data_IF_239169913658
#
_entry.id   IF_239169913658
#
_cell.length_a   1.000
_cell.length_b   1.000
_cell.length_c   1.000
_cell.angle_alpha   90.00
_cell.angle_beta   90.00
_cell.angle_gamma   90.00
#
_symmetry.space_group_name_H-M   'P 1'
#
loop_
_entity.id
_entity.type
_entity.pdbx_description
1 polymer ?
#
# COMPACT_ATOMS: atom_id res chain seq x y z
N UNK A 1 -11.07 -1.16 -5.13
CA UNK A 1 -9.60 -1.03 -4.38
C UNK A 1 -8.30 -1.61 -5.13
N UNK A 2 -7.46 -0.60 -5.26
CA UNK A 2 -6.92 -1.05 -5.96
C UNK A 2 -5.35 -1.37 -5.42
N UNK A 3 -5.39 -2.81 -4.84
CA UNK A 3 -4.14 -3.14 -4.19
C UNK A 3 -3.40 -3.56 -5.80
N UNK A 4 -2.10 -3.17 -4.72
CA UNK A 4 -0.89 -3.82 -6.24
C UNK A 4 -0.93 -5.19 -6.39
N UNK A 5 -0.87 -5.95 -7.24
CA UNK A 5 -0.57 -7.39 -7.74
C UNK A 5 0.35 -7.64 -7.02
N UNK A 6 0.30 -9.09 -6.40
CA UNK A 6 1.62 -9.81 -5.65
C UNK A 6 2.69 -10.13 -6.76
N UNK A 7 3.97 -9.48 -6.69
CA UNK A 7 4.87 -9.55 -7.53
C UNK A 7 5.83 -10.55 -7.77
N UNK A 8 5.67 -11.21 -6.67
CA UNK A 8 6.59 -12.28 -6.14
C UNK A 8 5.96 -13.55 -6.48
N UNK A 9 4.70 -13.84 -7.33
CA UNK A 9 3.90 -15.10 -7.85
C UNK A 9 5.24 -15.97 -8.27
N UNK A 10 6.23 -16.17 -8.24
CA UNK A 10 6.77 -16.71 -9.67
C UNK A 10 8.28 -17.24 -8.61
N UNK A 11 7.84 -17.36 -7.27
CA UNK A 11 8.78 -17.69 -6.24
C UNK A 11 7.91 -18.46 -4.94
N UNK A 12 7.96 -19.92 -5.50
CA UNK A 12 7.95 -20.82 -3.74
C UNK A 12 6.83 -20.46 -2.89
N UNK A 13 5.23 -20.93 -3.32
CA UNK A 13 4.67 -21.88 -2.75
C UNK A 13 4.81 -23.06 -2.45
N UNK A 14 6.01 -23.78 -2.62
CA UNK A 14 6.67 -24.75 -3.21
C UNK A 14 6.49 -25.73 -2.13
N UNK A 15 7.06 -25.25 -0.34
CA UNK A 15 6.96 -26.00 0.29
C UNK A 15 6.36 -25.88 2.01
N UNK A 16 5.73 -24.99 1.54
CA UNK A 16 4.74 -25.32 3.08
C UNK A 16 3.45 -26.40 3.02
N UNK A 17 3.27 -26.81 4.36
CA UNK A 17 2.58 -27.87 4.47
C UNK A 17 1.20 -26.99 4.63
N UNK A 18 -0.35 -27.62 3.14
CA UNK A 18 -1.13 -26.96 3.37
C UNK A 18 -1.82 -26.62 5.17
N UNK A 19 -1.20 -27.46 6.16
CA UNK A 19 -1.95 -27.68 7.03
C UNK A 19 -1.05 -26.31 8.17
N UNK A 20 0.24 -25.92 7.94
CA UNK A 20 0.82 -24.75 7.80
C UNK A 20 0.17 -23.28 7.68
N UNK A 21 -0.82 -23.09 6.66
CA UNK A 21 -1.65 -22.03 6.36
C UNK A 21 -3.08 -21.96 6.50
N UNK A 22 -3.50 -23.31 7.71
CA UNK A 22 -4.91 -23.37 8.31
C UNK A 22 -5.35 -22.27 9.32
N UNK A 23 -6.02 -21.38 9.42
CA UNK A 23 -6.19 -20.18 10.42
C UNK A 23 -6.94 -21.03 11.64
N UNK A 24 -7.46 -22.31 11.39
CA UNK A 24 -8.40 -22.37 12.76
C UNK A 24 -6.40 -23.55 13.32
N UNK A 25 -5.44 -23.54 12.54
CA UNK A 25 -4.41 -24.12 13.62
C UNK A 25 -4.09 -23.15 14.39
N UNK A 26 -4.29 -21.65 13.82
CA UNK A 26 -3.48 -20.47 14.77
C UNK A 26 -4.63 -20.29 15.97
N UNK A 27 -5.41 -20.57 15.56
CA UNK A 27 -6.97 -20.09 16.59
C UNK A 27 -6.86 -21.27 17.62
N UNK A 28 -6.66 -22.28 17.48
CA UNK A 28 -6.42 -23.41 18.40
C UNK A 28 -5.25 -22.79 18.96
N UNK A 29 -3.81 -22.54 18.54
CA UNK A 29 -2.47 -21.90 18.78
C UNK A 29 -2.41 -21.11 20.11
N UNK A 30 -2.78 -19.99 19.60
CA UNK A 30 -3.01 -18.91 20.16
C UNK A 30 -4.55 -18.55 21.38
N UNK A 31 -5.27 -19.70 21.48
CA UNK A 31 -5.97 -19.65 22.31
C UNK A 31 -7.46 -18.85 21.80
N UNK A 32 -7.62 -18.31 20.32
CA UNK A 32 -8.22 -16.89 19.64
C UNK A 32 -9.44 -17.52 20.05
N UNK A 33 -10.68 -16.68 20.41
CA UNK A 33 -12.22 -16.92 20.30
C UNK A 33 -12.80 -16.76 18.49
N UNK A 34 -13.14 -17.02 17.62
CA UNK A 34 -13.81 -16.63 16.75
C UNK A 34 -14.97 -15.31 16.40
N UNK A 35 -15.12 -14.23 16.20
CA UNK A 35 -15.69 -13.57 16.08
C UNK A 35 -16.14 -12.82 15.13
N UNK A 36 -16.42 -13.42 14.10
CA UNK A 36 -17.13 -13.06 12.90
C UNK A 36 -16.78 -14.05 11.85
N UNK A 37 -17.27 -13.78 10.63
CA UNK A 37 -16.87 -14.62 9.38
C UNK A 37 -15.49 -14.50 8.98
N UNK A 38 -15.10 -15.57 8.55
CA UNK A 38 -13.56 -15.09 7.96
C UNK A 38 -13.54 -14.77 6.04
N UNK A 39 -12.39 -14.27 5.46
CA UNK A 39 -12.60 -14.15 4.42
C UNK A 39 -11.31 -14.46 3.57
N UNK A 40 -11.23 -14.57 2.36
CA UNK A 40 -10.06 -14.70 1.91
C UNK A 40 -9.69 -13.78 0.60
N UNK A 41 -8.60 -12.71 0.70
CA UNK A 41 -8.06 -12.08 -0.41
C UNK A 41 -6.98 -13.37 -1.28
N UNK A 42 -6.61 -12.60 -2.42
CA UNK A 42 -5.68 -13.33 -3.38
C UNK A 42 -4.51 -13.60 -2.79
N UNK A 43 -3.66 -13.01 -1.48
CA UNK A 43 -2.98 -12.85 -0.76
C UNK A 43 -2.67 -13.42 0.68
N UNK A 44 -4.10 -13.46 1.33
CA UNK A 44 -3.71 -13.97 3.15
C UNK A 44 -5.36 -13.93 3.37
N UNK A 45 -5.77 -15.06 4.05
CA UNK A 45 -6.51 -15.63 4.59
C UNK A 45 -6.87 -14.53 5.87
N UNK A 46 -7.86 -13.94 6.01
CA UNK A 46 -8.21 -13.18 7.47
C UNK A 46 -9.38 -13.62 7.73
N UNK A 47 -8.74 -13.72 9.32
CA UNK A 47 -10.45 -14.34 10.41
C UNK A 47 -10.69 -13.04 11.58
N UNK A 48 -11.87 -12.22 11.88
CA UNK A 48 -12.05 -12.08 12.77
C UNK A 48 -12.06 -13.04 14.13
N UNK A 49 -11.06 -11.91 15.05
CA UNK A 49 -11.31 -13.06 16.49
C UNK A 49 -11.02 -11.90 17.66
N UNK A 50 -11.47 -12.64 18.64
CA UNK A 50 -10.85 -11.87 20.04
C UNK A 50 -9.68 -12.87 20.82
N UNK A 51 -8.76 -11.81 20.97
CA UNK A 51 -7.84 -12.36 21.79
C UNK A 51 -7.48 -11.66 22.99
N UNK A 52 -7.79 -12.55 24.21
CA UNK A 52 -7.88 -12.22 25.33
C UNK A 52 -9.18 -10.89 25.95
N UNK A 53 -9.90 -11.46 24.95
CA UNK A 53 -11.06 -10.69 25.11
C UNK A 53 -11.83 -9.32 24.07
N UNK A 54 -10.55 -8.98 24.09
CA UNK A 54 -10.03 -7.89 23.00
C UNK A 54 -10.09 -7.92 20.96
N UNK A 55 -11.21 -7.46 20.43
CA UNK A 55 -11.09 -7.44 19.42
C UNK A 55 -9.64 -7.55 18.21
N UNK A 56 -9.53 -8.78 17.51
CA UNK A 56 -8.40 -8.78 16.90
C UNK A 56 -8.80 -9.44 15.24
N UNK A 57 -7.62 -9.52 15.09
CA UNK A 57 -8.16 -9.78 13.10
C UNK A 57 -6.32 -10.93 13.40
N UNK A 58 -7.07 -12.26 13.05
CA UNK A 58 -5.94 -13.47 12.72
C UNK A 58 -5.77 -12.50 10.71
N UNK A 59 -4.50 -12.24 10.57
CA UNK A 59 -4.22 -12.71 8.61
C UNK A 59 -3.13 -14.14 8.86
N UNK A 60 -3.36 -14.71 8.09
CA UNK A 60 -2.13 -15.60 7.53
C UNK A 60 -1.77 -15.63 6.43
N UNK A 61 -0.85 -15.26 6.37
CA UNK A 61 0.15 -14.77 4.57
C UNK A 61 0.19 -16.44 3.52
N UNK A 62 0.03 -15.89 2.31
CA UNK A 62 -0.36 -16.93 1.55
C UNK A 62 0.80 -16.60 0.17
N UNK A 63 1.47 -15.59 0.88
CA UNK A 63 2.78 -15.19 -0.32
C UNK A 63 4.14 -14.24 0.63
N UNK A 64 5.36 -14.40 0.38
CA UNK A 64 6.19 -13.99 0.94
C UNK A 64 6.37 -12.77 0.97
N UNK A 65 5.71 -11.69 -0.02
CA UNK A 65 5.73 -10.35 -0.02
C UNK A 65 4.36 -10.17 1.33
N UNK A 66 3.93 -11.05 1.66
CA UNK A 66 2.48 -10.95 3.19
C UNK A 66 3.24 -10.91 3.96
N UNK A 67 4.48 -12.27 4.07
CA UNK A 67 5.03 -13.05 5.47
C UNK A 67 6.19 -11.48 5.64
N UNK A 68 6.57 -10.83 4.46
CA UNK A 68 7.08 -9.40 4.60
C UNK A 68 6.95 -8.47 5.40
N UNK A 69 5.63 -8.54 4.52
CA UNK A 69 4.53 -7.43 5.29
C UNK A 69 4.12 -7.73 7.47
N UNK A 70 4.08 -8.82 7.68
CA UNK A 70 3.70 -9.36 8.88
C UNK A 70 5.23 -8.90 9.79
N UNK A 71 6.53 -9.54 9.36
CA UNK A 71 7.27 -9.72 10.02
C UNK A 71 7.88 -7.19 9.96
N UNK A 72 7.15 -6.62 8.84
CA UNK A 72 7.22 -5.00 9.22
C UNK A 72 6.46 -4.99 10.20
N UNK A 73 5.13 -5.13 10.03
CA UNK A 73 4.53 -4.81 11.79
C UNK A 73 4.87 -5.04 12.72
N UNK A 74 5.56 -6.29 12.84
CA UNK A 74 6.09 -6.47 14.22
C UNK A 74 7.07 -5.43 14.17
N UNK A 75 8.06 -5.29 13.66
CA UNK A 75 9.00 -4.44 13.82
C UNK A 75 8.55 -2.86 14.19
N UNK A 76 7.62 -2.21 13.59
CA UNK A 76 7.02 -1.18 13.51
C UNK A 76 6.27 -0.69 15.04
N UNK A 77 5.93 -2.46 16.26
CA UNK A 77 5.56 -2.12 17.33
C UNK A 77 4.13 -1.72 17.41
N UNK A 78 3.01 -1.47 16.69
CA UNK A 78 1.98 -0.57 17.01
C UNK A 78 2.09 0.71 16.59
N UNK A 79 3.33 1.51 16.57
CA UNK A 79 3.69 3.30 16.35
C UNK A 79 3.38 3.20 14.42
N UNK A 80 1.85 4.34 14.61
CA UNK A 80 1.55 4.10 13.65
C UNK A 80 0.97 3.19 12.39
N UNK A 81 1.46 2.05 12.97
CA UNK A 81 0.86 0.82 12.29
C UNK A 81 -0.20 -0.20 13.45
N UNK A 82 -0.68 -0.96 12.79
CA UNK A 82 -2.04 -1.91 14.05
C UNK A 82 -0.57 -2.64 14.28
N UNK A 83 -0.95 -2.83 15.56
CA UNK A 83 -0.29 -3.61 17.03
C UNK A 83 -0.36 -5.07 16.47
N UNK A 84 0.98 -5.47 16.83
CA UNK A 84 0.91 -6.83 16.42
C UNK A 84 1.15 -7.61 18.00
N UNK A 85 0.09 -8.47 18.03
CA UNK A 85 -0.69 -9.28 19.47
C UNK A 85 0.39 -10.81 19.43
N UNK A 86 0.26 -11.45 18.45
CA UNK A 86 0.98 -12.84 18.09
C UNK A 86 1.71 -12.60 16.59
N UNK A 87 2.98 -13.34 16.96
CA UNK A 87 3.54 -13.95 15.16
C UNK A 87 3.79 -14.66 15.38
N UNK A 88 4.05 -15.85 14.55
CA UNK A 88 4.66 -17.23 14.05
C UNK A 88 4.78 -17.65 12.63
N UNK A 89 5.56 -17.40 12.30
CA UNK A 89 5.95 -17.85 10.74
C UNK A 89 5.16 -16.88 9.68
N UNK A 90 3.99 -17.72 8.72
CA UNK A 90 3.06 -16.48 8.34
C UNK A 90 1.76 -16.02 8.38
N UNK A 91 1.58 -16.21 9.57
CA UNK A 91 0.35 -15.79 10.82
C UNK A 91 0.64 -14.40 11.99
N UNK A 92 -0.09 -13.45 11.87
CA UNK A 92 0.04 -12.48 12.94
C UNK A 92 -1.40 -12.40 13.19
N UNK A 93 -1.56 -12.19 14.62
CA UNK A 93 -2.70 -11.48 15.31
C UNK A 93 -2.33 -9.80 15.47
N UNK A 94 -3.50 -8.90 14.70
CA UNK A 94 -3.57 -7.66 14.99
C UNK A 94 -4.48 -7.23 15.71
N UNK A 95 -4.37 -6.15 16.30
CA UNK A 95 -5.25 -5.08 16.89
C UNK A 95 -5.97 -4.73 15.91
N UNK A 96 -7.85 -4.65 15.62
CA UNK A 96 -9.00 -4.65 15.08
C UNK A 96 -9.18 -3.17 14.48
N UNK A 97 -9.04 -2.54 14.11
CA UNK A 97 -9.19 -1.45 13.48
C UNK A 97 -11.22 -1.65 13.93
N UNK A 98 -11.77 -1.06 14.88
CA UNK A 98 -13.34 -0.71 15.38
C UNK A 98 -13.66 0.87 15.52
N UNK A 99 -13.10 1.72 14.85
CA UNK A 99 -13.61 2.88 14.47
C UNK A 99 -14.09 3.14 13.70
N UNK A 100 -15.32 4.13 13.57
CA UNK A 100 -16.23 4.41 12.93
C UNK A 100 -16.24 5.04 11.69
N UNK A 101 -14.98 5.79 11.14
CA UNK A 101 -14.24 6.66 10.31
C UNK A 101 -13.68 5.93 9.15
N UNK A 102 -13.60 6.15 7.82
CA UNK A 102 -13.27 5.60 6.57
C UNK A 102 -12.47 6.86 6.21
N UNK A 103 -11.76 6.87 5.38
CA UNK A 103 -10.88 7.50 4.89
C UNK A 103 -11.15 7.67 3.21
N UNK A 104 -11.64 5.97 2.82
CA UNK A 104 -11.98 5.64 1.69
C UNK A 104 -13.32 6.54 1.54
N UNK A 105 -14.79 6.27 2.11
CA UNK A 105 -15.61 7.21 2.46
C UNK A 105 -15.23 8.85 2.31
N UNK A 106 -14.66 9.01 3.08
CA UNK A 106 -14.17 10.87 2.90
C UNK A 106 -13.49 11.37 1.16
N UNK A 107 -12.71 10.45 1.03
CA UNK A 107 -12.20 10.31 -0.32
C UNK A 107 -13.23 10.35 -1.66
N UNK A 108 -14.81 9.74 -1.23
CA UNK A 108 -15.43 9.26 -2.33
C UNK A 108 -16.42 9.60 -2.11
N UNK A 109 -17.36 10.19 -0.86
CA UNK A 109 -18.89 10.20 -0.68
C UNK A 109 -18.51 12.04 -1.31
N UNK A 110 -19.49 12.07 -2.20
CA UNK A 110 -19.40 13.53 -2.82
C UNK A 110 -18.61 13.80 -3.56
N UNK A 111 -18.37 12.81 -4.44
CA UNK A 111 -16.91 13.41 -4.94
C UNK A 111 -17.27 14.37 -6.46
N UNK A 112 -16.60 15.10 -6.74
CA UNK A 112 -16.36 16.31 -7.58
C UNK A 112 -17.24 17.25 -6.82
N UNK A 113 -17.95 17.21 -5.39
CA UNK A 113 -18.63 18.48 -4.71
C UNK A 113 -17.12 19.88 -4.29
N UNK A 114 -17.92 21.07 -4.18
CA UNK A 114 -16.78 21.40 -3.13
C UNK A 114 -16.52 20.91 -1.41
N UNK A 115 -17.30 20.23 -0.91
CA UNK A 115 -17.40 19.76 0.37
C UNK A 115 -16.15 18.92 0.05
N UNK A 116 -16.67 17.95 -0.83
CA UNK A 116 -15.23 16.65 -1.02
C UNK A 116 -14.30 16.79 -1.15
N UNK A 117 -14.25 18.28 -1.91
CA UNK A 117 -12.71 18.62 -2.18
C UNK A 117 -11.99 18.74 -0.35
N UNK A 118 -12.68 19.54 0.07
CA UNK A 118 -12.35 19.45 1.71
C UNK A 118 -12.32 18.05 2.37
N UNK A 119 -12.77 17.53 2.28
CA UNK A 119 -12.97 16.28 2.84
C UNK A 119 -11.79 15.56 2.27
N UNK A 120 -11.47 15.11 0.94
CA UNK A 120 -10.52 14.41 -0.05
C UNK A 120 -9.18 14.98 0.56
N UNK A 121 -8.98 16.39 0.64
CA UNK A 121 -7.51 16.88 1.09
C UNK A 121 -7.22 16.21 2.68
N UNK A 122 -8.66 16.65 3.33
CA UNK A 122 -7.96 16.00 5.09
C UNK A 122 -7.75 14.64 5.32
N UNK A 123 -8.36 13.82 3.89
CA UNK A 123 -8.26 12.21 4.40
C UNK A 123 -6.77 12.37 3.47
N UNK A 124 -5.87 12.85 2.51
CA UNK A 124 -4.75 12.94 2.20
C UNK A 124 -3.53 13.09 3.47
N UNK A 125 -4.32 14.58 3.94
CA UNK A 125 -3.53 14.83 5.41
C UNK A 125 -3.22 13.78 6.20
N UNK A 126 -4.14 13.12 6.05
CA UNK A 126 -4.50 11.94 7.32
C UNK A 126 -3.26 10.79 6.70
N UNK A 127 -3.58 10.17 5.81
CA UNK A 127 -2.20 9.56 5.17
C UNK A 127 -1.19 10.06 5.27
N UNK A 128 -0.61 11.13 5.06
CA UNK A 128 0.83 11.62 4.91
C UNK A 128 0.78 12.06 6.65
N UNK A 129 0.53 11.93 7.71
CA UNK A 129 0.55 12.02 8.96
C UNK A 129 1.13 10.48 9.03
N UNK A 130 0.40 9.51 9.06
CA UNK A 130 0.55 8.42 8.83
C UNK A 130 1.91 7.84 8.28
N UNK A 131 2.30 8.44 7.11
CA UNK A 131 3.38 7.67 6.72
C UNK A 131 4.33 8.46 6.91
N UNK A 132 4.72 9.98 7.70
CA UNK A 132 5.45 10.16 8.22
C UNK A 132 6.25 9.77 9.82
N UNK A 133 4.95 9.55 10.40
CA UNK A 133 5.52 8.21 11.42
C UNK A 133 5.71 7.12 11.28
N UNK A 134 5.58 6.19 10.45
CA UNK A 134 5.84 5.46 10.17
C UNK A 134 7.22 5.01 9.70
N UNK A 135 8.14 6.27 8.91
CA UNK A 135 9.27 6.42 8.13
C UNK A 135 9.91 6.73 10.04
N UNK A 136 9.41 7.48 10.87
CA UNK A 136 9.94 7.80 12.13
C UNK A 136 10.37 6.98 12.60
N UNK A 137 9.45 5.99 12.53
CA UNK A 137 9.66 4.50 13.49
C UNK A 137 10.43 3.78 12.95
N UNK A 138 11.02 4.03 11.75
CA UNK A 138 12.12 2.97 10.90
C UNK A 138 13.43 3.69 10.56
N UNK A 139 13.79 4.87 11.40
CA UNK A 139 15.27 5.27 11.15
C UNK A 139 15.90 5.20 12.40
N UNK A 140 15.39 4.14 13.40
CA UNK A 140 16.53 3.82 14.29
C UNK A 140 17.01 2.69 14.05
N UNK A 141 18.32 2.89 15.11
CA UNK A 141 19.42 1.43 15.26
C UNK A 141 18.79 0.61 15.01
N UNK A 142 18.02 -0.62 13.97
CA UNK A 142 18.21 -1.75 13.94
C UNK A 142 18.81 -2.13 13.00
N UNK A 143 19.09 -3.37 12.60
CA UNK A 143 19.90 -3.58 11.17
C UNK A 143 19.06 -3.48 10.29
N UNK A 144 19.33 -3.27 8.97
CA UNK A 144 18.89 -3.16 8.10
C UNK A 144 18.21 -4.58 7.64
N UNK A 145 17.16 -4.10 7.57
CA UNK A 145 16.79 -6.05 7.57
C UNK A 145 17.05 -6.54 5.83
N UNK A 146 17.99 -7.33 5.79
CA UNK A 146 18.02 -8.68 4.49
C UNK A 146 16.96 -8.99 4.17
N UNK A 147 15.28 -8.71 5.02
CA UNK A 147 14.36 -9.40 4.60
C UNK A 147 13.25 -7.72 3.34
N UNK A 148 13.94 -6.88 3.79
CA UNK A 148 13.35 -5.20 2.92
C UNK A 148 13.44 -5.89 1.56
N UNK A 149 12.56 -5.23 0.69
CA UNK A 149 12.97 -5.48 -0.94
C UNK A 149 13.21 -3.92 -1.19
N UNK A 150 14.69 -3.49 -1.96
CA UNK A 150 14.90 -2.34 -1.94
C UNK A 150 14.09 -1.90 -3.85
N UNK A 151 13.94 -0.54 -3.72
CA UNK A 151 13.11 -0.48 -4.96
C UNK A 151 13.58 -0.57 -6.04
N UNK A 152 14.26 -0.37 -6.64
CA UNK A 152 15.32 -0.92 -7.89
C UNK A 152 14.63 -2.63 -7.98
N UNK A 153 14.74 -3.54 -6.90
CA UNK A 153 14.00 -4.75 -7.39
C UNK A 153 12.89 -4.56 -7.53
N UNK A 154 12.07 -3.43 -6.47
CA UNK A 154 10.45 -3.59 -6.63
C UNK A 154 9.86 -3.11 -7.95
N UNK A 155 10.89 -2.36 -8.97
CA UNK A 155 11.10 -1.61 -10.41
C UNK A 155 11.14 -2.23 -11.24
N UNK A 156 12.11 -3.90 -11.20
CA UNK A 156 12.28 -4.44 -12.11
C UNK A 156 11.92 -5.02 -13.02
N UNK A 157 10.56 -5.06 -13.31
CA UNK A 157 9.61 -5.65 -14.19
C UNK A 157 9.37 -4.34 -15.23
N UNK A 158 9.30 -2.77 -14.74
CA UNK A 158 9.29 -2.09 -15.51
C UNK A 158 10.78 -1.91 -15.92
N UNK A 159 11.42 -1.96 -15.53
CA UNK A 159 13.18 -1.16 -16.20
C UNK A 159 13.46 -2.58 -16.80
N UNK A 160 13.28 -3.99 -17.03
CA UNK A 160 13.74 -5.06 -17.76
C UNK A 160 13.18 -4.78 -19.00
N UNK A 161 12.03 -3.91 -18.98
CA UNK A 161 10.89 -4.43 -20.41
C UNK A 161 11.35 -2.84 -20.93
N UNK A 162 12.58 -1.94 -20.34
CA UNK A 162 12.10 -0.78 -20.76
C UNK A 162 12.87 -0.56 -22.54
N UNK A 163 13.11 -1.33 -23.47
CA UNK A 163 13.59 -1.55 -24.11
C UNK A 163 12.87 -1.37 -25.49
N UNK A 164 11.81 -2.34 -25.20
CA UNK A 164 10.89 -3.24 -25.56
C UNK A 164 9.42 -1.99 -25.49
N UNK A 165 9.26 -1.27 -24.21
CA UNK A 165 8.31 -0.31 -23.61
C UNK A 165 8.11 0.86 -25.08
N UNK A 166 7.06 1.61 -25.08
CA UNK A 166 6.62 2.74 -25.95
C UNK A 166 5.70 3.62 -25.47
N UNK A 167 5.94 4.75 -25.95
CA UNK A 167 5.24 5.33 -25.28
C UNK A 167 5.04 6.07 -23.74
N UNK A 168 3.97 6.43 -23.11
CA UNK A 168 4.63 6.92 -21.75
C UNK A 168 5.30 5.85 -21.10
N UNK A 169 4.99 4.65 -20.94
CA UNK A 169 5.88 3.50 -20.24
C UNK A 169 7.33 3.21 -20.15
N UNK A 170 7.65 3.88 -21.79
CA UNK A 170 8.89 4.27 -22.09
C UNK A 170 9.64 5.33 -20.86
N UNK A 171 8.98 6.37 -21.08
CA UNK A 171 9.50 7.54 -20.34
C UNK A 171 9.45 7.45 -18.87
N UNK A 172 8.22 6.49 -18.60
CA UNK A 172 8.13 5.91 -16.97
C UNK A 172 9.23 5.27 -16.13
N UNK A 173 9.84 4.35 -17.20
CA UNK A 173 10.98 3.44 -17.07
C UNK A 173 12.28 4.38 -16.64
N UNK A 174 11.85 5.32 -17.58
CA UNK A 174 13.46 6.36 -17.65
C UNK A 174 13.29 7.02 -16.31
N UNK A 175 11.97 7.89 -15.90
CA UNK A 175 11.88 8.29 -15.10
C UNK A 175 12.01 7.42 -13.33
N UNK A 176 11.83 6.22 -13.88
CA UNK A 176 12.19 5.38 -12.60
C UNK A 176 13.48 5.58 -12.03
N UNK A 177 14.45 4.84 -13.83
CA UNK A 177 15.70 4.77 -13.46
C UNK A 177 16.78 6.03 -13.05
N UNK A 178 16.01 7.23 -13.09
CA UNK A 178 16.66 8.52 -12.78
C UNK A 178 16.50 9.06 -10.77
N UNK A 179 15.53 8.43 -10.84
CA UNK A 179 14.74 8.55 -9.13
C UNK A 179 15.65 7.67 -8.28
N UNK A 180 15.80 6.69 -8.75
CA UNK A 180 16.46 5.61 -7.93
C UNK A 180 17.94 5.73 -8.49
N UNK A 181 18.54 6.39 -9.47
CA UNK A 181 20.12 6.73 -9.47
C UNK A 181 20.24 7.62 -8.25
N UNK A 182 19.19 8.94 -8.50
CA UNK A 182 19.74 9.88 -7.44
C UNK A 182 18.89 10.14 -6.48
N UNK A 183 19.08 8.95 -5.48
CA UNK A 183 18.73 8.44 -3.93
C UNK A 183 18.82 9.26 -3.00
N UNK A 184 17.66 10.04 -2.58
CA UNK A 184 17.72 10.53 -1.39
C UNK A 184 16.56 10.19 -0.05
N UNK A 185 16.51 10.29 1.18
CA UNK A 185 16.09 9.78 2.35
C UNK A 185 15.66 8.79 2.20
N UNK A 186 16.63 7.89 2.42
CA UNK A 186 16.11 6.46 2.16
C UNK A 186 15.47 5.88 3.81
N UNK A 187 14.43 5.32 3.28
CA UNK A 187 14.14 5.15 4.14
C UNK A 187 13.39 3.77 4.52
N UNK A 188 12.66 3.09 5.77
CA UNK A 188 12.26 1.62 5.46
C UNK A 188 11.01 2.62 4.97
N UNK A 189 9.55 1.63 4.01
CA UNK A 189 8.68 2.21 3.45
C UNK A 189 7.78 1.02 3.72
N UNK A 190 6.38 1.47 3.42
CA UNK A 190 5.46 0.79 4.15
C UNK A 190 4.98 0.56 2.28
N UNK A 191 4.80 0.94 1.36
CA UNK A 191 5.18 0.01 -0.16
C UNK A 191 3.97 0.59 -0.79
N UNK A 192 2.52 0.53 -0.41
CA UNK A 192 1.64 0.51 -0.46
C UNK A 192 0.25 1.08 0.18
N UNK A 193 0.64 2.59 0.36
CA UNK A 193 0.04 3.50 1.23
C UNK A 193 -1.05 3.85 0.76
N UNK A 194 -2.41 3.55 0.67
CA UNK A 194 -3.45 4.29 0.68
C UNK A 194 -4.92 4.41 1.76
N UNK A 195 -6.15 4.77 0.98
CA UNK A 195 -7.20 4.70 2.01
C UNK A 195 -7.74 3.55 2.65
N UNK A 196 -7.66 2.54 1.86
CA UNK A 196 -7.84 1.59 2.48
C UNK A 196 -7.03 0.73 3.75
N UNK A 197 -5.68 1.26 3.39
CA UNK A 197 -4.72 0.62 4.01
C UNK A 197 -3.91 1.28 5.13
N UNK A 198 -5.14 2.48 5.64
CA UNK A 198 -4.92 3.16 6.86
C UNK A 198 -6.65 3.04 7.69
N UNK A 199 -6.64 2.34 8.91
CA UNK A 199 -7.93 2.47 9.49
C UNK A 199 -8.29 3.22 10.71
N UNK A 200 -9.27 3.15 10.90
CA UNK A 200 -9.59 3.98 12.47
C UNK A 200 -9.52 3.25 13.37
N UNK A 201 -8.98 2.80 13.94
CA UNK A 201 -8.57 2.06 15.43
C UNK A 201 -8.80 3.08 17.23
N UNK A 202 -9.48 4.20 16.53
CA UNK A 202 -10.23 5.13 17.65
C UNK A 202 -11.52 4.93 17.84
N UNK A 203 -12.14 5.45 18.82
CA UNK A 203 -13.79 5.47 19.44
C UNK A 203 -14.27 6.58 18.97
N UNK A 204 -15.74 7.12 18.54
CA UNK A 204 -16.81 7.94 18.80
C UNK A 204 -16.00 9.22 19.18
N UNK A 205 -15.12 9.68 20.41
CA UNK A 205 -15.02 10.69 20.56
C UNK A 205 -13.43 11.41 19.55
N UNK A 206 -12.50 10.95 19.10
CA UNK A 206 -11.37 10.56 18.90
C UNK A 206 -11.04 9.89 17.90
N UNK A 207 -10.41 10.23 16.29
CA UNK A 207 -9.83 8.82 15.40
C UNK A 207 -8.55 8.62 16.06
N UNK A 208 -7.86 7.54 15.88
CA UNK A 208 -6.30 6.55 15.51
C UNK A 208 -6.42 6.17 14.56
N UNK A 209 -5.65 7.20 13.81
CA UNK A 209 -5.17 6.21 12.38
C UNK A 209 -3.94 5.42 12.10
N UNK A 210 -4.31 4.27 12.00
CA UNK A 210 -2.80 3.22 11.65
C UNK A 210 -2.87 2.70 10.42
N UNK A 211 -1.80 2.50 9.82
CA UNK A 211 -1.30 1.59 8.94
C UNK A 211 -2.08 0.17 9.04
N UNK A 212 -2.04 -0.94 8.06
CA UNK A 212 -1.87 -2.24 7.40
C UNK A 212 -1.50 -2.56 6.17
N UNK A 213 -1.15 -3.72 6.21
CA UNK A 213 -0.66 -4.20 5.07
C UNK A 213 0.70 -3.85 4.41
N UNK A 214 1.45 -3.60 5.18
CA UNK A 214 2.96 -3.15 4.10
C UNK A 214 2.93 -3.98 3.17
N UNK A 215 4.36 -3.75 2.18
CA UNK A 215 4.98 -4.53 1.20
C UNK A 215 6.18 -4.98 1.81
N UNK A 216 6.96 -4.52 3.00
CA UNK A 216 8.34 -4.12 3.53
C UNK A 216 9.07 -4.07 2.43
N UNK A 217 9.64 -2.32 1.87
CA UNK A 217 10.29 -2.09 1.04
C UNK A 217 10.98 -0.83 1.65
N UNK A 218 12.28 -0.96 1.26
CA UNK A 218 13.37 0.06 1.24
C UNK A 218 13.59 1.41 -0.29
N UNK A 219 13.74 2.43 0.87
CA UNK A 219 14.07 3.54 -0.63
C UNK A 219 13.70 4.84 -0.13
N UNK A 220 13.79 5.84 -1.12
CA UNK A 220 13.22 6.92 -1.11
C UNK A 220 11.91 7.35 -0.71
N UNK A 221 11.84 8.19 1.03
CA UNK A 221 10.22 8.23 1.49
C UNK A 221 9.61 8.68 -0.01
N UNK A 222 9.63 9.81 -0.63
CA UNK A 222 8.50 10.29 -1.33
C UNK A 222 8.08 8.97 -2.28
N UNK A 223 8.74 7.38 -2.58
CA UNK A 223 7.95 7.04 -3.39
C UNK A 223 6.05 6.30 -2.58
N UNK A 224 6.26 6.66 -1.21
CA UNK A 224 5.11 5.80 -0.03
C UNK A 224 4.01 7.02 -0.52
N UNK A 225 3.98 7.94 -1.48
CA UNK A 225 3.04 9.34 -1.37
C UNK A 225 2.57 8.87 -2.87
N UNK A 226 3.09 8.01 -3.27
CA UNK A 226 2.55 8.01 -4.97
C UNK A 226 1.77 7.21 -4.81
N UNK A 227 1.37 6.23 -4.18
CA UNK A 227 0.17 5.13 -4.49
C UNK A 227 -0.91 6.04 -4.19
N UNK A 228 -0.99 6.45 -3.06
CA UNK A 228 -2.44 7.42 -2.85
C UNK A 228 -2.66 7.95 -3.21
N UNK A 229 -2.20 9.10 -4.59
CA UNK A 229 -2.61 9.89 -5.04
C UNK A 229 -3.32 8.96 -6.53
N UNK A 230 -3.07 8.12 -6.37
CA UNK A 230 -3.75 6.91 -7.34
C UNK A 230 -5.35 6.27 -6.85
N UNK A 231 -5.44 6.68 -5.99
CA UNK A 231 -6.73 6.18 -4.92
C UNK A 231 -7.33 7.17 -4.45
N UNK A 232 -8.71 6.65 -3.74
CA UNK A 232 -9.05 5.20 -3.91
C UNK A 232 -9.72 4.38 -4.75
N UNK A 233 -10.15 5.39 -5.66
CA UNK A 233 -10.63 4.36 -6.92
C UNK A 233 -10.04 5.02 -8.29
N UNK A 234 -10.16 4.22 -9.65
CA UNK A 234 -9.68 5.11 -10.58
C UNK A 234 -10.66 6.20 -11.08
N UNK A 235 -11.99 6.04 -10.80
CA UNK A 235 -12.95 7.31 -11.29
C UNK A 235 -13.12 8.69 -10.34
N UNK A 236 -12.47 8.08 -8.72
CA UNK A 236 -11.66 9.33 -8.03
C UNK A 236 -10.61 10.30 -8.39
N UNK A 237 -9.83 9.42 -9.22
CA UNK A 237 -8.13 9.43 -9.18
C UNK A 237 -8.26 10.71 -10.48
N UNK A 238 -9.12 10.30 -11.58
CA UNK A 238 -9.39 10.63 -13.04
C UNK A 238 -10.23 11.98 -12.24
N UNK A 239 -11.08 12.14 -11.65
CA UNK A 239 -11.44 14.23 -11.47
C UNK A 239 -10.73 14.82 -11.59
N UNK A 240 -10.67 15.96 -13.36
CA UNK A 240 -10.16 16.72 -13.23
C UNK A 240 -9.27 17.97 -12.13
N UNK A 241 -8.13 18.00 -12.10
CA UNK A 241 -7.40 18.88 -11.54
C UNK A 241 -7.94 18.12 -10.07
N UNK A 242 -7.98 16.34 -9.85
CA UNK A 242 -7.72 16.07 -8.25
C UNK A 242 -6.31 16.02 -8.32
N UNK A 243 -5.43 15.43 -8.89
CA UNK A 243 -3.99 15.42 -9.13
C UNK A 243 -3.34 16.23 -8.58
N UNK A 244 -3.55 17.79 -9.03
CA UNK A 244 -2.68 18.49 -8.72
C UNK A 244 -2.89 18.93 -7.62
N UNK A 245 -4.69 19.24 -6.87
CA UNK A 245 -4.61 20.02 -6.02
C UNK A 245 -3.83 18.80 -4.39
N UNK A 246 -3.91 17.62 -4.91
CA UNK A 246 -3.39 16.47 -4.02
C UNK A 246 -2.38 16.64 -3.68
N UNK A 247 -1.49 16.35 -4.95
CA UNK A 247 0.13 16.52 -5.25
C UNK A 247 0.57 17.66 -3.89
N UNK A 248 -0.08 19.23 -4.26
CA UNK A 248 -0.04 20.39 -2.92
C UNK A 248 -0.19 19.83 -2.01
N UNK A 249 -1.09 18.97 -2.02
CA UNK A 249 -1.72 18.81 -0.39
C UNK A 249 -0.07 17.98 0.40
N UNK A 250 0.05 17.15 -0.52
CA UNK A 250 0.87 15.88 -0.18
C UNK A 250 2.30 16.85 0.09
N UNK A 251 2.82 17.38 -1.02
CA UNK A 251 4.22 18.70 -0.93
C UNK A 251 3.93 19.53 -0.07
N UNK A 252 3.10 19.84 0.92
CA UNK A 252 3.17 20.76 2.08
C UNK A 252 3.17 19.80 3.35
N UNK A 253 2.39 18.88 3.00
CA UNK A 253 2.33 17.96 4.74
C UNK A 253 3.62 17.08 4.38
N UNK A 254 4.64 16.75 3.87
CA UNK A 254 5.36 15.83 4.06
C UNK A 254 6.68 16.81 3.59
N UNK A 255 6.52 17.94 3.19
CA UNK A 255 7.90 18.51 3.10
C UNK A 255 8.97 17.98 1.87
N UNK A 256 8.31 18.06 0.55
CA UNK A 256 8.66 17.15 -0.43
C UNK A 256 8.28 18.28 -2.08
N UNK A 257 9.38 18.29 -2.50
CA UNK A 257 9.09 18.94 -3.47
C UNK A 257 8.21 18.36 -4.57
N UNK A 258 7.36 19.16 -4.77
CA UNK A 258 5.82 19.12 -6.12
C UNK A 258 6.40 17.66 -7.16
N UNK A 259 7.97 18.62 -7.99
CA UNK A 259 8.19 17.61 -9.06
C UNK A 259 8.87 16.40 -8.22
N UNK A 260 9.45 16.36 -7.41
CA UNK A 260 9.74 14.57 -7.33
C UNK A 260 8.52 14.03 -6.37
N UNK A 261 7.31 14.69 -6.20
CA UNK A 261 6.05 13.69 -5.90
C UNK A 261 5.07 13.36 -7.05
N UNK A 262 5.19 14.37 -7.98
CA UNK A 262 5.11 13.89 -9.40
C UNK A 262 5.63 12.55 -10.33
N UNK A 263 7.54 12.85 -10.19
CA UNK A 263 7.91 12.07 -10.49
C UNK A 263 7.84 10.12 -10.46
N UNK A 264 7.36 10.75 -9.08
CA UNK A 264 7.31 8.90 -8.01
C UNK A 264 5.65 8.73 -8.95
N UNK A 265 5.10 9.42 -8.79
CA UNK A 265 3.38 8.91 -9.47
C UNK A 265 3.85 8.74 -11.12
N UNK A 266 4.50 8.85 -11.63
CA UNK A 266 4.79 8.89 -13.37
C UNK A 266 5.32 7.29 -13.23
N UNK A 267 6.66 7.44 -12.57
CA UNK A 267 6.94 5.57 -12.15
C UNK A 267 6.24 4.82 -11.87
N UNK A 268 5.76 4.95 -10.66
CA UNK A 268 4.63 3.93 -9.80
C UNK A 268 3.57 3.72 -11.06
N UNK A 269 3.13 4.98 -11.47
CA UNK A 269 1.62 4.57 -12.98
C UNK A 269 2.64 3.77 -14.31
N UNK A 270 3.61 4.00 -14.27
CA UNK A 270 4.52 3.12 -15.37
C UNK A 270 4.11 2.05 -14.63
N UNK A 271 4.89 1.19 -13.52
CA UNK A 271 5.17 0.42 -12.81
C UNK A 271 3.63 -0.76 -12.69
N UNK A 272 2.59 -0.22 -12.53
CA UNK A 272 1.12 -0.56 -12.58
C UNK A 272 1.14 -0.94 -14.00
N UNK A 273 1.24 0.14 -14.69
CA UNK A 273 0.64 -0.25 -16.01
C UNK A 273 1.15 -1.33 -16.68
N UNK A 274 2.27 -2.19 -16.40
CA UNK A 274 3.10 -3.18 -16.56
C UNK A 274 2.63 -4.30 -16.10
N UNK A 275 2.20 -3.79 -14.64
CA UNK A 275 1.35 -5.02 -14.12
C UNK A 275 0.24 -5.68 -14.29
N UNK A 276 -0.63 -4.72 -14.61
CA UNK A 276 -1.86 -4.93 -15.07
C UNK A 276 -1.77 -5.18 -16.21
N UNK A 277 -1.05 -5.09 -17.14
CA UNK A 277 -0.77 -5.72 -18.83
C UNK A 277 -0.34 -6.91 -19.14
N UNK A 278 1.20 -7.27 -18.19
CA UNK A 278 1.30 -8.58 -18.50
C UNK A 278 0.59 -9.14 -18.22
N UNK A 279 0.45 -10.96 -17.90
CA UNK A 279 0.03 -12.18 -17.85
C UNK A 279 -1.05 -11.90 -16.15
N UNK A 280 -0.96 -10.51 -15.53
CA UNK A 280 -1.74 -10.00 -14.77
C UNK A 280 -2.35 -10.84 -13.20
N UNK A 281 -2.55 -10.46 -12.23
CA UNK A 281 -2.94 -11.53 -11.13
C UNK A 281 -4.09 -12.15 -11.81
N UNK A 282 -3.81 -13.52 -11.57
CA UNK A 282 -4.56 -14.15 -11.97
C UNK A 282 -6.28 -14.74 -11.66
N UNK A 283 -6.47 -13.71 -10.35
CA UNK A 283 -7.63 -13.70 -9.88
C UNK A 283 -8.17 -12.69 -10.37
N UNK A 284 -8.26 -11.25 -10.98
CA UNK A 284 -8.53 -10.55 -12.08
C UNK A 284 -9.04 -10.95 -13.39
N UNK A 285 -10.59 -10.45 -13.44
CA UNK A 285 -10.61 -10.42 -14.94
C UNK A 285 -9.56 -9.57 -16.01
N UNK A 286 -9.73 -9.96 -17.49
CA UNK A 286 -8.90 -9.53 -18.81
C UNK A 286 -9.55 -7.87 -18.35
N UNK A 287 -10.74 -7.54 -18.43
CA UNK A 287 -11.35 -6.56 -18.30
C UNK A 287 -10.93 -5.83 -17.27
N UNK A 288 -11.05 -5.93 -15.95
CA UNK A 288 -10.52 -5.46 -14.96
C UNK A 288 -9.15 -4.98 -14.42
N UNK A 289 -8.53 -5.69 -15.10
CA UNK A 289 -6.75 -5.59 -15.79
C UNK A 289 -6.86 -4.23 -16.63
N UNK A 290 -7.36 -4.57 -17.76
CA UNK A 290 -6.81 -3.75 -18.97
C UNK A 290 -7.65 -2.22 -18.53
N UNK A 291 -8.95 -2.29 -17.50
CA UNK A 291 -9.26 -1.18 -17.04
C UNK A 291 -8.25 -0.32 -16.02
N UNK A 292 -7.80 -1.36 -15.02
CA UNK A 292 -6.38 -0.71 -14.19
C UNK A 292 -5.53 -0.01 -15.10
N UNK A 293 -4.50 -0.92 -15.51
CA UNK A 293 -3.68 -0.39 -17.22
C UNK A 293 -4.18 0.81 -17.62
N UNK A 294 -5.12 0.79 -18.08
CA UNK A 294 -5.50 2.07 -19.08
C UNK A 294 -5.78 3.32 -17.68
N UNK A 295 -6.30 3.03 -16.41
CA UNK A 295 -6.14 4.12 -15.89
C UNK A 295 -5.33 4.45 -14.86
N UNK A 296 -3.98 3.48 -14.55
CA UNK A 296 -2.52 3.97 -14.11
C UNK A 296 -1.73 4.75 -15.52
N UNK A 297 -2.41 4.44 -16.57
CA UNK A 297 -1.40 5.34 -17.88
C UNK A 297 -2.17 6.42 -17.70
N UNK A 298 -3.48 6.87 -17.65
CA UNK A 298 -4.58 7.75 -17.65
C UNK A 298 -3.54 9.27 -16.55
N UNK A 299 -3.83 8.76 -15.28
CA UNK A 299 -3.00 9.04 -13.73
C UNK A 299 -1.61 9.70 -14.89
N UNK A 300 -0.54 9.01 -14.96
CA UNK A 300 0.64 8.67 -15.10
C UNK A 300 0.86 10.24 -16.47
N UNK A 301 0.26 9.90 -17.30
CA UNK A 301 -0.07 11.12 -18.45
C UNK A 301 -0.54 12.41 -17.59
N UNK A 302 -1.58 12.42 -17.05
CA UNK A 302 -1.69 13.97 -16.21
C UNK A 302 -0.30 14.15 -15.19
N UNK A 303 0.24 13.39 -14.44
CA UNK A 303 1.47 13.62 -13.80
C UNK A 303 2.34 14.40 -14.92
N UNK A 304 2.54 13.58 -16.30
CA UNK A 304 3.34 14.12 -17.11
C UNK A 304 3.14 15.87 -17.58
N UNK A 305 1.71 15.99 -17.54
CA UNK A 305 1.25 17.11 -18.06
C UNK A 305 1.92 18.27 -16.82
N UNK A 306 1.53 18.10 -15.58
CA UNK A 306 1.81 18.75 -14.59
C UNK A 306 3.45 18.97 -14.40
N UNK A 307 4.50 17.81 -15.04
CA UNK A 307 6.00 18.73 -15.00
C UNK A 307 6.45 19.11 -15.98
N UNK A 308 5.49 19.90 -16.86
CA UNK A 308 5.55 20.77 -17.86
C UNK A 308 5.44 22.31 -17.55
#
# INVERSE_FOLDING_TARGET
>A
MNTLPDTDTRHSTRDLDPRALDPDSFVARWNLVVDGDGFSTHSSHLLPVLHEGVPAMLKVALSDEERRGNSLMTRWGGRAAARVLEHDGPAVVLERATGPRSLTAQATNGAGSPRWILADARATRVLCAVVHDLHAVGAGDGPRSSDLVPLDRWFRDLLAGAGSHRGFVRRAATTARDLLDQRRDEVILHGDVHHANVLDFGDAAAPRWKAIDPKGLVGDRAFDYANMLCNPTHGVALIPGRLERQVDVVADAAGLATVRVLRWVVAWAGLSAVWFSAAGPGWMSSAARDASAASALAIGRTAEDLLR
#
